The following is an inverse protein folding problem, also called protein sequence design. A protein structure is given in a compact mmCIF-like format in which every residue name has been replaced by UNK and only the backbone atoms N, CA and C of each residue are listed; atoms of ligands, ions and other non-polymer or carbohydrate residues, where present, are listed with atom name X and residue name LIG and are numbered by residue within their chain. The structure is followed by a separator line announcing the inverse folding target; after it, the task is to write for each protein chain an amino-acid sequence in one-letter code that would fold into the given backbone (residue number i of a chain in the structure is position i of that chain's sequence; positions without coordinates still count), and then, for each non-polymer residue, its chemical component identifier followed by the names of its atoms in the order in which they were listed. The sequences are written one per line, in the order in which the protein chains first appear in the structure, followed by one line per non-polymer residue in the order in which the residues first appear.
data_IF_385844439243
#
_entry.id   IF_385844439243
#
_cell.length_a   1.000
_cell.length_b   1.000
_cell.length_c   1.000
_cell.angle_alpha   90.00
_cell.angle_beta   90.00
_cell.angle_gamma   90.00
#
_symmetry.space_group_name_H-M   'P 1'
#
loop_
_entity.id
_entity.type
_entity.pdbx_description
1 polymer ?
#
# COMPACT_ATOMS: atom_id res chain seq x y z
N UNK A 1 10.09 -11.35 -15.20
CA UNK A 1 8.64 -10.84 -15.16
C UNK A 1 8.21 -10.63 -13.63
N UNK A 2 8.58 -10.04 -12.79
CA UNK A 2 8.40 -10.24 -11.45
C UNK A 2 7.34 -9.07 -10.76
N UNK A 3 6.59 -8.18 -11.47
CA UNK A 3 5.76 -6.80 -10.69
C UNK A 3 4.55 -7.82 -10.57
N UNK A 4 4.27 -7.03 -9.78
CA UNK A 4 2.36 -7.38 -9.27
C UNK A 4 1.89 -6.27 -9.25
N UNK A 5 0.38 -5.82 -9.24
CA UNK A 5 -0.29 -4.84 -8.92
C UNK A 5 -0.53 -4.81 -7.71
N UNK A 6 -0.65 -3.66 -6.76
CA UNK A 6 -0.79 -3.36 -5.61
C UNK A 6 -1.61 -1.84 -5.13
N UNK A 7 -2.08 -1.35 -4.13
CA UNK A 7 -2.68 0.05 -4.25
C UNK A 7 -1.48 0.59 -3.32
N UNK A 8 -0.61 1.34 -3.46
CA UNK A 8 -0.05 1.84 -3.40
C UNK A 8 -0.42 3.57 -2.53
N UNK A 9 0.14 3.43 -1.06
CA UNK A 9 0.10 5.43 -1.04
C UNK A 9 1.29 5.72 -0.69
N UNK A 10 1.50 7.17 -0.97
CA UNK A 10 2.25 7.86 -1.29
C UNK A 10 1.95 9.36 -0.45
N UNK A 11 3.12 9.80 0.42
CA UNK A 11 3.27 11.53 0.31
C UNK A 11 4.25 12.06 0.52
N UNK A 12 4.27 12.77 -0.21
CA UNK A 12 5.91 14.09 -0.96
C UNK A 12 4.80 15.39 0.02
N UNK A 13 5.95 15.75 1.41
CA UNK A 13 5.29 17.21 1.84
C UNK A 13 4.13 17.04 2.01
N UNK A 14 3.07 17.45 1.69
CA UNK A 14 1.81 18.28 1.95
C UNK A 14 0.56 17.17 0.91
N UNK A 15 1.19 16.67 -0.16
CA UNK A 15 0.25 16.01 -1.35
C UNK A 15 0.40 14.01 -0.71
N UNK A 16 -0.96 14.19 -0.72
CA UNK A 16 -0.72 12.89 -0.32
C UNK A 16 -1.64 12.16 -2.04
N UNK A 17 -1.46 10.50 -1.97
CA UNK A 17 -1.41 10.01 -3.46
C UNK A 17 -2.05 8.56 -3.10
N UNK A 18 -2.78 8.17 -3.66
CA UNK A 18 -3.31 6.30 -4.15
C UNK A 18 -3.31 6.05 -5.55
N UNK A 19 -2.81 5.13 -5.51
CA UNK A 19 -3.07 4.38 -6.87
C UNK A 19 -2.38 2.92 -7.08
N UNK A 20 -3.35 2.50 -7.92
CA UNK A 20 -2.83 0.88 -8.63
C UNK A 20 -1.46 1.41 -9.48
N UNK A 21 -0.54 0.74 -8.61
CA UNK A 21 0.93 0.81 -9.25
C UNK A 21 1.16 -0.61 -9.62
N UNK A 22 1.96 -0.70 -10.51
CA UNK A 22 2.88 -2.35 -11.01
C UNK A 22 3.93 -2.31 -10.65
N UNK A 23 4.29 -2.99 -9.40
CA UNK A 23 5.72 -3.12 -8.33
C UNK A 23 6.12 -4.41 -8.73
N UNK A 24 8.29 -4.13 -8.51
CA UNK A 24 8.61 -5.66 -8.05
C UNK A 24 8.41 -6.01 -6.38
N UNK A 25 8.77 -6.81 -6.71
CA UNK A 25 8.94 -7.82 -5.22
C UNK A 25 10.26 -7.39 -4.21
N UNK A 26 10.91 -6.47 -4.71
CA UNK A 26 12.22 -5.84 -4.28
C UNK A 26 11.14 -4.85 -3.44
N UNK A 27 10.26 -4.12 -3.50
CA UNK A 27 9.50 -3.13 -2.83
C UNK A 27 8.45 -3.59 -1.41
N UNK A 28 8.06 -5.20 -1.25
CA UNK A 28 8.06 -5.54 0.06
C UNK A 28 9.07 -5.42 0.88
N UNK A 29 8.64 -4.62 2.30
CA UNK A 29 9.79 -4.85 2.93
C UNK A 29 10.36 -6.75 3.51
N UNK A 30 11.19 -6.32 4.77
CA UNK A 30 11.56 -7.53 4.90
C UNK A 30 10.31 -8.59 5.80
N UNK A 31 10.45 -9.73 5.56
CA UNK A 31 9.93 -10.83 6.23
C UNK A 31 10.20 -12.52 5.59
N UNK A 32 9.90 -13.40 6.20
CA UNK A 32 10.56 -14.68 6.10
C UNK A 32 9.83 -15.69 5.23
N UNK A 33 8.36 -15.29 5.06
CA UNK A 33 7.20 -15.94 4.34
C UNK A 33 6.82 -14.63 3.23
N UNK A 34 6.48 -15.56 1.79
CA UNK A 34 5.77 -14.42 0.82
C UNK A 34 4.66 -15.04 0.42
N UNK A 35 3.82 -14.26 0.58
CA UNK A 35 2.27 -15.09 0.59
C UNK A 35 1.49 -14.52 -0.84
N UNK A 36 0.88 -15.14 -1.99
CA UNK A 36 0.70 -14.36 -2.81
C UNK A 36 -1.17 -14.82 -3.09
N UNK A 37 -1.48 -13.34 -2.67
CA UNK A 37 -3.01 -12.84 -2.00
C UNK A 37 -3.89 -13.34 -3.34
N UNK A 38 -5.10 -14.01 -3.18
CA UNK A 38 -6.16 -14.46 -4.08
C UNK A 38 -6.64 -13.42 -3.82
N UNK A 39 -7.26 -13.19 -2.09
CA UNK A 39 -8.59 -11.97 -1.72
C UNK A 39 -8.29 -11.28 -0.88
N UNK A 40 -8.89 -10.23 -0.66
CA UNK A 40 -8.63 -9.43 0.49
C UNK A 40 -9.86 -8.46 0.79
N UNK A 41 -10.10 -8.37 2.31
CA UNK A 41 -11.65 -7.69 2.50
C UNK A 41 -11.07 -5.93 1.78
N UNK A 42 -12.34 -5.50 2.53
CA UNK A 42 -12.18 -3.68 2.11
C UNK A 42 -13.18 -3.28 3.87
N UNK A 43 -12.85 -2.70 4.60
CA UNK A 43 -13.43 -2.12 5.69
C UNK A 43 -13.33 -0.40 6.02
N UNK A 44 -13.89 -0.41 6.73
CA UNK A 44 -14.29 1.32 6.97
C UNK A 44 -12.54 2.02 7.63
N UNK A 45 -11.30 1.09 7.79
CA UNK A 45 -10.16 1.30 8.63
C UNK A 45 -9.55 1.47 7.73
N UNK A 46 -9.61 1.05 6.30
CA UNK A 46 -9.10 1.21 5.01
C UNK A 46 -9.85 2.36 3.77
N UNK A 47 -11.07 2.49 4.02
CA UNK A 47 -11.52 4.13 3.59
C UNK A 47 -10.55 5.09 3.95
N UNK A 48 -10.81 5.04 5.62
CA UNK A 48 -9.98 6.13 6.30
C UNK A 48 -8.42 6.47 5.57
N UNK A 49 -7.89 5.02 5.64
CA UNK A 49 -6.28 4.96 5.54
C UNK A 49 -6.24 5.81 3.93
N UNK A 50 -7.07 5.17 3.29
CA UNK A 50 -7.20 5.89 1.65
C UNK A 50 -7.80 7.25 1.78
N UNK A 51 -8.08 7.47 2.45
CA UNK A 51 -8.42 9.48 2.87
C UNK A 51 -7.65 10.12 3.64
N UNK A 52 -6.59 9.55 3.37
CA UNK A 52 -5.39 10.01 4.77
C UNK A 52 -5.78 10.63 6.09
N UNK A 53 -7.19 9.85 6.19
CA UNK A 53 -7.92 10.23 7.72
C UNK A 53 -6.72 9.62 8.86
N UNK A 54 -6.98 10.75 9.72
CA UNK A 54 -6.34 10.16 11.24
C UNK A 54 -4.98 10.21 11.02
N UNK A 55 -4.14 10.32 9.83
CA UNK A 55 -2.31 10.33 9.91
C UNK A 55 -2.00 8.87 10.25
N UNK A 56 -3.29 7.79 10.26
CA UNK A 56 -3.03 6.00 10.49
C UNK A 56 -1.73 5.37 10.06
N UNK A 57 -1.49 6.15 8.65
CA UNK A 57 -0.02 5.39 8.35
C UNK A 57 0.53 6.80 8.55
N UNK A 58 1.95 5.81 8.97
CA UNK A 58 2.88 7.21 9.54
C UNK A 58 4.41 6.97 8.09
N UNK A 59 4.62 5.41 7.72
CA UNK A 59 5.34 5.16 7.15
C UNK A 59 4.88 5.34 5.47
N UNK A 60 5.91 6.28 4.74
CA UNK A 60 5.36 6.35 3.06
C UNK A 60 6.55 5.86 2.18
N UNK A 61 6.84 4.88 0.81
CA UNK A 61 5.28 4.58 0.66
C UNK A 61 4.76 3.11 1.31
N UNK A 62 3.49 2.97 1.45
CA UNK A 62 2.59 1.99 2.12
C UNK A 62 2.06 1.29 1.11
N UNK A 63 1.58 -0.10 0.95
CA UNK A 63 0.72 -0.98 0.20
C UNK A 63 0.00 -1.54 1.47
#
# INVERSE_FOLDING_TARGET
MSNFKAIVLNKTGDQFTREVKSIDKSFLIHGDVLVKVDYSDFNYKDGMILKNGGSLVKDYPHI
#
